data_IF_437126688584
#
_entry.id   IF_437126688584
#
_cell.length_a   1.000
_cell.length_b   1.000
_cell.length_c   1.000
_cell.angle_alpha   90.00
_cell.angle_beta   90.00
_cell.angle_gamma   90.00
#
_symmetry.space_group_name_H-M   'P 1'
#
loop_
_entity.id
_entity.type
_entity.pdbx_description
1 polymer ?
#
# COMPACT_ATOMS: atom_id res chain seq x y z
N UNK A 1 -15.52 -1.89 -13.05
CA UNK A 1 -14.11 -3.23 -12.68
C UNK A 1 -14.65 -2.84 -10.90
N UNK A 2 -15.21 -3.72 -10.40
CA UNK A 2 -15.27 -3.88 -9.09
C UNK A 2 -13.88 -3.85 -8.00
N UNK A 3 -13.72 -2.81 -6.98
CA UNK A 3 -12.62 -2.91 -6.44
C UNK A 3 -13.55 -3.47 -4.69
N UNK A 4 -12.20 -4.00 -4.39
CA UNK A 4 -12.75 -4.74 -2.83
C UNK A 4 -11.57 -4.58 -1.56
N UNK A 5 -11.60 -3.94 -0.84
CA UNK A 5 -11.01 -4.34 0.14
C UNK A 5 -10.25 -5.36 0.76
N UNK A 6 -8.98 -5.72 0.65
CA UNK A 6 -8.60 -6.98 1.19
C UNK A 6 -7.82 -6.68 2.69
N UNK A 7 -8.61 -7.50 4.25
CA UNK A 7 -8.13 -7.52 4.94
C UNK A 7 -6.56 -7.65 5.14
N UNK A 8 -5.54 -7.46 6.16
CA UNK A 8 -4.31 -6.95 6.20
C UNK A 8 -4.00 -8.11 8.25
N UNK A 9 -2.89 -8.77 8.09
CA UNK A 9 -2.60 -9.07 9.13
C UNK A 9 -0.88 -8.34 9.43
N UNK A 10 -0.16 -8.68 10.46
CA UNK A 10 0.85 -8.21 10.42
C UNK A 10 2.20 -8.89 9.62
N UNK A 11 2.08 -9.93 7.89
CA UNK A 11 2.16 -10.45 7.46
C UNK A 11 2.32 -9.71 6.11
N UNK A 12 0.98 -8.95 5.91
CA UNK A 12 0.54 -8.49 4.57
C UNK A 12 -0.82 -8.78 4.45
N UNK A 13 -1.52 -8.95 2.92
CA UNK A 13 -2.84 -9.39 2.71
C UNK A 13 -2.81 -10.98 3.23
N UNK A 14 -4.33 -11.47 3.69
CA UNK A 14 -4.55 -12.28 4.35
C UNK A 14 -5.20 -13.56 2.97
N UNK A 15 -4.97 -14.34 2.86
CA UNK A 15 -4.88 -15.59 2.31
C UNK A 15 -6.51 -15.94 1.70
N UNK A 16 -7.05 -16.15 3.27
CA UNK A 16 -7.99 -16.68 3.42
C UNK A 16 -9.04 -15.51 2.98
N UNK A 17 -8.72 -14.24 2.86
CA UNK A 17 -9.51 -13.00 2.70
C UNK A 17 -9.53 -13.01 1.17
N UNK A 18 -8.44 -13.17 0.73
CA UNK A 18 -8.29 -12.99 -1.18
C UNK A 18 -9.38 -14.08 -1.94
N UNK A 19 -8.92 -15.47 -0.72
CA UNK A 19 -9.76 -16.44 -1.75
C UNK A 19 -11.75 -15.95 -1.25
N UNK A 20 -12.08 -15.41 0.09
CA UNK A 20 -13.61 -14.78 -0.04
C UNK A 20 -13.47 -14.02 -1.11
N UNK A 21 -12.75 -12.76 -1.28
CA UNK A 21 -12.86 -11.95 -1.87
C UNK A 21 -13.23 -12.42 -3.68
N UNK A 22 -13.21 -13.12 -4.17
CA UNK A 22 -12.89 -13.62 -5.28
C UNK A 22 -12.38 -12.90 -6.64
N UNK A 23 -11.17 -12.13 -5.80
CA UNK A 23 -11.05 -11.07 -7.01
C UNK A 23 -10.31 -11.95 -8.14
N UNK A 24 -9.59 -11.47 -9.02
CA UNK A 24 -8.69 -11.52 -10.67
C UNK A 24 -7.40 -10.82 -10.34
N UNK A 25 -7.83 -9.80 -9.22
CA UNK A 25 -6.62 -9.04 -9.71
C UNK A 25 -5.98 -8.71 -8.17
N UNK A 26 -4.65 -8.73 -7.43
CA UNK A 26 -4.19 -7.91 -6.05
C UNK A 26 -3.29 -6.78 -6.44
N UNK A 27 -3.26 -5.74 -6.07
CA UNK A 27 -2.94 -4.55 -6.05
C UNK A 27 -2.53 -4.29 -4.74
N UNK A 28 -1.13 -4.55 -4.76
CA UNK A 28 -0.39 -4.36 -3.39
C UNK A 28 1.14 -4.19 -3.08
N UNK A 29 1.47 -3.34 -1.94
CA UNK A 29 2.90 -2.80 -2.23
C UNK A 29 4.04 -3.81 -1.57
N UNK A 30 4.26 -4.59 -1.28
CA UNK A 30 5.25 -5.46 -0.99
C UNK A 30 6.22 -5.35 0.02
N UNK A 31 6.53 -4.62 -0.66
CA UNK A 31 7.80 -4.16 -0.37
C UNK A 31 7.90 -2.90 1.17
N UNK A 32 6.63 -1.92 1.08
CA UNK A 32 6.35 -1.32 2.29
C UNK A 32 4.85 -0.94 2.04
N UNK A 33 4.33 -1.86 2.63
CA UNK A 33 2.84 -1.57 2.30
C UNK A 33 2.48 -0.10 2.75
N UNK A 34 1.94 0.93 1.85
CA UNK A 34 0.97 1.68 2.53
C UNK A 34 -0.38 1.89 3.10
N UNK A 35 -0.96 2.16 4.14
CA UNK A 35 -0.36 3.11 5.03
C UNK A 35 0.68 2.21 6.11
N UNK A 36 0.44 1.13 6.39
CA UNK A 36 1.31 0.75 7.55
C UNK A 36 2.19 0.31 7.77
N UNK A 37 3.30 0.51 6.52
CA UNK A 37 4.31 0.17 6.51
C UNK A 37 5.06 -1.22 6.69
N UNK A 38 4.22 -1.85 6.63
CA UNK A 38 4.85 -3.77 6.48
C UNK A 38 5.36 -4.20 5.32
N UNK A 39 6.61 -4.83 6.09
CA UNK A 39 6.95 -5.14 4.81
C UNK A 39 6.90 -6.92 5.18
N UNK A 40 5.97 -7.32 3.74
CA UNK A 40 5.71 -8.57 3.19
C UNK A 40 6.41 -9.71 3.55
N UNK A 41 6.66 -11.03 4.17
CA UNK A 41 8.12 -11.53 4.30
C UNK A 41 7.98 -12.38 2.98
N UNK A 42 9.07 -13.07 2.53
CA UNK A 42 9.32 -13.64 1.58
C UNK A 42 8.69 -15.30 1.80
N UNK A 43 7.77 -15.86 2.84
CA UNK A 43 7.27 -16.44 2.85
C UNK A 43 5.56 -16.36 2.56
N UNK A 44 5.14 -15.12 2.87
CA UNK A 44 3.83 -14.67 2.23
C UNK A 44 4.33 -14.63 1.45
N UNK A 45 5.00 -13.88 0.61
CA UNK A 45 4.96 -13.34 -1.07
C UNK A 45 4.87 -14.82 -1.64
N UNK A 46 5.63 -15.54 -1.47
CA UNK A 46 5.83 -17.14 -2.01
C UNK A 46 4.01 -17.35 -1.74
N UNK A 47 3.02 -17.66 -0.95
CA UNK A 47 1.94 -17.75 -0.75
C UNK A 47 0.59 -17.05 -1.55
N UNK A 48 0.85 -15.39 -1.98
CA UNK A 48 0.62 -14.53 -2.83
C UNK A 48 0.74 -15.58 -4.31
N UNK A 49 2.46 -15.64 -4.35
CA UNK A 49 2.48 -16.29 -5.72
C UNK A 49 1.19 -17.68 -6.06
N UNK A 50 1.63 -18.10 -5.43
CA UNK A 50 1.09 -19.62 -5.37
C UNK A 50 -0.65 -19.18 -5.31
N UNK A 51 -1.73 -18.65 -4.88
CA UNK A 51 -2.57 -17.92 -4.79
C UNK A 51 -2.96 -17.47 -6.45
N UNK A 52 -2.12 -16.48 -6.83
CA UNK A 52 -2.05 -15.99 -8.12
C UNK A 52 -2.58 -17.49 -9.38
N UNK A 53 -1.09 -18.39 -8.70
CA UNK A 53 -1.07 -19.74 -9.47
C UNK A 53 -2.26 -20.73 -9.91
N UNK A 54 -2.98 -20.68 -9.03
CA UNK A 54 -4.01 -21.61 -8.60
C UNK A 54 -4.99 -21.47 -9.28
N UNK A 55 -5.53 -20.10 -9.61
CA UNK A 55 -6.34 -19.77 -10.53
C UNK A 55 -6.49 -20.17 -12.37
N UNK A 56 -4.81 -20.23 -12.74
CA UNK A 56 -4.99 -21.17 -13.85
C UNK A 56 -5.81 -22.19 -14.30
N UNK A 57 -6.60 -21.89 -15.46
CA UNK A 57 -7.09 -23.40 -16.10
C UNK A 57 -5.52 -23.81 -16.88
N UNK A 58 -5.34 -24.82 -16.98
CA UNK A 58 -4.57 -25.63 -17.86
C UNK A 58 -4.38 -25.06 -18.77
N UNK A 59 -3.13 -24.88 -20.02
CA UNK A 59 -2.97 -24.19 -21.03
C UNK A 59 -4.16 -24.49 -22.36
N UNK A 60 -4.61 -23.60 -22.84
CA UNK A 60 -6.10 -23.79 -24.00
C UNK A 60 -4.51 -24.21 -25.14
N UNK A 61 -3.52 -25.17 -24.85
CA UNK A 61 -3.33 -26.06 -26.24
C UNK A 61 -4.29 -26.28 -26.45
N UNK A 62 -4.57 -26.18 -27.92
CA UNK A 62 -5.95 -26.64 -28.75
C UNK A 62 -5.89 -28.17 -29.00
N UNK A 63 -5.94 -28.72 -27.87
CA UNK A 63 -6.17 -30.33 -27.67
C UNK A 63 -7.66 -30.59 -27.47
N UNK A 64 -8.31 -31.20 -28.09
CA UNK A 64 -9.87 -31.39 -28.24
C UNK A 64 -10.42 -31.79 -26.60
N UNK A 65 -11.45 -31.81 -26.55
CA UNK A 65 -12.21 -31.88 -25.66
C UNK A 65 -12.45 -33.54 -25.57
N UNK A 66 -10.96 -34.07 -24.58
CA UNK A 66 -11.20 -35.87 -24.44
C UNK A 66 -12.94 -35.98 -23.52
N UNK A 67 -13.84 -36.61 -24.43
CA UNK A 67 -15.20 -37.17 -23.89
C UNK A 67 -14.82 -38.12 -23.33
N UNK A 68 -14.76 -38.21 -21.78
CA UNK A 68 -14.49 -39.38 -20.89
C UNK A 68 -15.91 -39.71 -20.27
N UNK A 69 -16.52 -40.74 -20.90
CA UNK A 69 -17.75 -41.52 -20.45
C UNK A 69 -19.20 -40.20 -20.53
N UNK A 70 -19.72 -40.00 -21.79
CA UNK A 70 -21.07 -39.31 -22.18
C UNK A 70 -21.33 -38.23 -20.98
N UNK A 71 -20.38 -37.33 -20.37
CA UNK A 71 -20.31 -36.24 -19.49
C UNK A 71 -19.97 -35.09 -19.91
N UNK A 72 -20.53 -34.13 -20.20
CA UNK A 72 -20.10 -33.00 -20.34
C UNK A 72 -19.46 -32.08 -19.45
N UNK A 73 -18.52 -32.48 -18.83
CA UNK A 73 -17.79 -31.51 -17.61
C UNK A 73 -17.86 -30.15 -18.48
N UNK A 74 -18.33 -29.26 -18.26
CA UNK A 74 -18.11 -28.26 -17.98
C UNK A 74 -16.81 -27.55 -18.31
N UNK A 75 -15.68 -27.40 -18.63
CA UNK A 75 -14.63 -26.63 -18.10
C UNK A 75 -14.99 -25.43 -17.37
N UNK A 76 -14.25 -25.56 -15.87
CA UNK A 76 -15.00 -24.26 -15.23
C UNK A 76 -13.81 -23.58 -15.50
N UNK A 77 -14.42 -21.89 -15.75
CA UNK A 77 -13.75 -21.29 -16.80
C UNK A 77 -12.66 -20.58 -15.06
N UNK A 78 -11.35 -20.99 -15.06
CA UNK A 78 -10.33 -21.07 -14.47
C UNK A 78 -10.37 -19.42 -14.58
N UNK A 79 -10.70 -18.22 -13.62
CA UNK A 79 -10.10 -17.45 -13.50
C UNK A 79 -8.53 -17.12 -14.02
N UNK A 80 -7.60 -16.33 -14.94
CA UNK A 80 -6.32 -16.18 -14.61
C UNK A 80 -6.49 -14.65 -13.28
N UNK A 81 -5.31 -15.24 -12.71
CA UNK A 81 -5.24 -14.15 -11.53
C UNK A 81 -3.85 -13.29 -11.67
N UNK A 82 -4.00 -12.18 -11.38
CA UNK A 82 -2.45 -11.39 -11.38
C UNK A 82 -2.29 -10.78 -10.06
N UNK A 83 -1.09 -10.60 -9.49
CA UNK A 83 -0.68 -9.45 -8.75
C UNK A 83 -0.11 -8.15 -9.44
N UNK A 84 -0.57 -6.96 -9.00
CA UNK A 84 0.20 -5.79 -9.41
C UNK A 84 1.09 -5.52 -7.87
N UNK A 85 2.29 -5.66 -8.14
CA UNK A 85 3.34 -5.19 -6.88
C UNK A 85 3.58 -3.89 -7.51
N UNK A 86 3.03 -2.72 -6.75
CA UNK A 86 3.64 -1.27 -6.90
C UNK A 86 4.99 -0.98 -5.56
N UNK A 87 5.76 -1.04 -6.28
CA UNK A 87 7.26 -0.77 -5.45
C UNK A 87 7.84 0.14 -5.29
N UNK A 88 7.08 0.38 -4.93
CA UNK A 88 7.22 3.13 -5.20
C UNK A 88 8.40 3.39 -4.12
N UNK A 89 8.93 3.17 -3.00
CA UNK A 89 9.81 3.49 -2.40
C UNK A 89 10.33 2.30 -2.02
N UNK A 90 10.88 1.34 -2.75
CA UNK A 90 11.64 0.34 -2.50
C UNK A 90 13.28 0.14 -2.33
N UNK A 91 13.66 1.69 -2.86
CA UNK A 91 15.02 1.99 -3.18
C UNK A 91 15.65 2.34 -1.29
N UNK A 92 14.62 2.73 -0.37
CA UNK A 92 14.81 3.41 0.85
C UNK A 92 14.57 2.18 1.78
N UNK A 93 15.30 1.32 1.68
CA UNK A 93 15.60 0.45 2.74
C UNK A 93 16.21 0.99 4.10
N UNK A 94 15.86 1.66 5.14
CA UNK A 94 16.76 1.74 6.12
C UNK A 94 17.14 0.62 7.15
N UNK A 95 16.76 -0.14 7.22
CA UNK A 95 17.16 -1.83 8.13
C UNK A 95 17.23 -2.97 7.57
N UNK A 96 17.87 -3.78 7.69
CA UNK A 96 17.81 -5.20 7.39
C UNK A 96 18.34 -5.54 5.73
N UNK A 97 17.90 -6.83 5.38
CA UNK A 97 18.57 -7.45 3.85
C UNK A 97 17.16 -6.79 3.37
N UNK A 98 17.89 -6.76 1.76
CA UNK A 98 16.64 -6.07 0.68
C UNK A 98 15.94 -7.87 0.83
N UNK A 99 14.45 -7.43 0.99
CA UNK A 99 13.55 -8.88 0.42
C UNK A 99 13.20 -8.57 -1.04
N UNK A 100 13.57 -10.11 -1.89
CA UNK A 100 13.21 -9.59 -2.96
C UNK A 100 12.16 -9.41 -3.18
N UNK A 101 11.20 -8.47 -4.25
CA UNK A 101 10.50 -8.69 -4.72
C UNK A 101 9.75 -9.54 -5.72
N UNK A 102 8.22 -9.67 -5.64
CA UNK A 102 7.54 -11.02 -5.88
C UNK A 102 7.78 -10.78 -7.68
N UNK A 103 7.67 -10.23 -8.23
CA UNK A 103 8.69 -10.03 -9.44
C UNK A 103 9.59 -10.74 -9.85
N UNK A 104 10.93 -10.70 -9.23
CA UNK A 104 11.70 -11.53 -8.98
C UNK A 104 11.19 -13.17 -8.46
N UNK A 105 10.69 -13.40 -7.67
CA UNK A 105 9.79 -15.16 -6.75
C UNK A 105 9.19 -15.42 -8.39
N UNK A 106 8.56 -14.86 -9.02
CA UNK A 106 7.60 -15.01 -9.83
C UNK A 106 8.53 -16.19 -11.09
N UNK A 107 7.98 -17.28 -11.21
CA UNK A 107 8.19 -18.46 -12.16
C UNK A 107 7.01 -18.34 -13.11
N UNK A 108 6.21 -17.71 -13.00
CA UNK A 108 4.65 -18.48 -14.03
C UNK A 108 4.21 -17.23 -14.40
N UNK A 109 4.76 -16.03 -14.52
CA UNK A 109 4.28 -14.71 -15.30
C UNK A 109 2.76 -14.42 -14.48
N UNK A 110 3.18 -13.85 -13.85
CA UNK A 110 1.39 -13.59 -12.68
C UNK A 110 1.58 -12.36 -12.04
N UNK A 111 3.09 -11.82 -12.24
CA UNK A 111 3.36 -10.77 -11.66
C UNK A 111 3.12 -9.15 -12.26
N UNK A 112 2.72 -8.31 -12.60
CA UNK A 112 3.08 -7.13 -12.92
C UNK A 112 3.83 -5.70 -11.94
N UNK A 113 5.19 -5.91 -12.11
CA UNK A 113 5.52 -4.93 -11.28
C UNK A 113 5.62 -3.30 -12.16
N UNK A 114 5.46 -2.59 -10.84
CA UNK A 114 5.55 -1.09 -11.65
C UNK A 114 6.11 -0.29 -10.17
N UNK A 115 6.59 0.73 -10.71
CA UNK A 115 7.98 1.58 -9.57
C UNK A 115 8.00 2.91 -10.52
N UNK A 116 8.35 4.06 -9.69
CA UNK A 116 8.69 5.21 -10.09
C UNK A 116 10.00 5.93 -9.87
N UNK A 117 10.18 6.66 -10.55
CA UNK A 117 11.19 7.30 -9.87
C UNK A 117 11.24 8.91 -9.16
N UNK A 118 9.99 8.79 -9.06
CA UNK A 118 9.48 10.29 -8.07
C UNK A 118 9.59 10.50 -6.10
N UNK A 119 10.00 8.88 -5.99
CA UNK A 119 10.18 9.26 -4.72
C UNK A 119 11.76 8.98 -4.49
N UNK A 120 12.80 8.93 -5.63
CA UNK A 120 14.13 9.37 -6.00
C UNK A 120 14.81 10.09 -6.59
N UNK A 121 14.15 10.73 -7.33
CA UNK A 121 14.59 12.21 -8.49
C UNK A 121 13.04 13.36 -7.95
N UNK A 122 12.27 12.98 -7.27
CA UNK A 122 11.32 14.08 -7.38
C UNK A 122 10.29 14.11 -8.01
N UNK A 123 8.59 14.67 -7.54
CA UNK A 123 7.84 14.55 -7.60
C UNK A 123 7.70 15.28 -9.48
N UNK A 124 8.24 15.94 -9.72
CA UNK A 124 8.80 17.16 -11.24
C UNK A 124 9.19 16.29 -11.93
N UNK A 125 9.95 14.77 -11.92
CA UNK A 125 9.88 14.24 -13.59
C UNK A 125 9.63 13.02 -13.69
N UNK A 126 8.07 12.92 -13.21
CA UNK A 126 6.96 12.38 -13.24
C UNK A 126 7.50 10.99 -14.77
N UNK A 127 8.65 9.88 -14.15
CA UNK A 127 8.87 8.87 -14.96
C UNK A 127 8.24 7.60 -13.92
N UNK A 128 7.66 6.76 -14.38
CA UNK A 128 6.92 5.36 -13.91
C UNK A 128 7.47 3.94 -14.82
N UNK A 129 7.85 2.80 -14.54
CA UNK A 129 7.88 2.07 -15.81
C UNK A 129 6.93 0.38 -15.19
N UNK A 130 6.88 0.27 -15.92
CA UNK A 130 6.18 -1.27 -15.51
C UNK A 130 7.17 -2.23 -16.09
N UNK A 131 7.08 -3.75 -15.30
CA UNK A 131 7.52 -4.86 -16.25
C UNK A 131 6.18 -5.89 -16.45
N UNK A 132 6.13 -6.30 -17.43
CA UNK A 132 5.04 -7.22 -17.42
C UNK A 132 5.43 -8.42 -18.09
N UNK A 133 4.77 -9.52 -17.46
CA UNK A 133 4.50 -10.77 -18.11
C UNK A 133 4.87 -11.12 -19.80
N UNK A 134 5.03 -11.54 -19.86
CA UNK A 134 5.75 -11.52 -21.77
C UNK A 134 4.08 -11.79 -22.50
N UNK A 135 3.23 -13.08 -22.19
CA UNK A 135 2.10 -12.97 -22.34
C UNK A 135 1.52 -11.22 -22.84
N UNK A 136 1.07 -11.02 -21.52
CA UNK A 136 0.29 -9.18 -21.41
C UNK A 136 1.33 -8.30 -22.39
N UNK A 137 2.56 -8.56 -21.79
CA UNK A 137 3.86 -7.66 -23.09
C UNK A 137 3.53 -7.51 -24.54
N UNK A 138 3.15 -9.08 -25.14
CA UNK A 138 2.21 -9.22 -26.48
C UNK A 138 1.35 -8.38 -26.71
N UNK A 139 -0.04 -8.81 -25.54
CA UNK A 139 -1.28 -7.99 -25.75
C UNK A 139 -1.45 -6.64 -25.83
N UNK A 140 -0.32 -5.98 -24.67
CA UNK A 140 -0.23 -4.93 -24.41
C UNK A 140 0.48 -3.94 -25.81
N UNK A 141 1.37 -4.54 -26.51
CA UNK A 141 1.83 -4.29 -27.91
C UNK A 141 0.74 -4.10 -29.08
N UNK A 142 0.32 -4.99 -29.23
CA UNK A 142 -1.27 -5.51 -29.76
C UNK A 142 -1.89 -4.59 -29.81
N UNK A 143 -2.57 -4.22 -28.82
CA UNK A 143 -3.92 -3.40 -27.90
C UNK A 143 -3.47 -2.22 -27.72
N UNK A 144 -2.53 -1.90 -27.26
CA UNK A 144 -1.78 -0.59 -26.84
C UNK A 144 -0.63 0.11 -27.30
N UNK A 145 -0.46 -0.91 -28.30
CA UNK A 145 1.09 -0.01 -29.01
C UNK A 145 0.63 1.54 -29.95
N UNK A 146 -0.44 1.41 -29.99
CA UNK A 146 -0.91 2.81 -31.34
C UNK A 146 -0.38 3.85 -30.23
N UNK A 147 -0.50 3.85 -28.61
CA UNK A 147 -0.34 5.34 -28.18
C UNK A 147 0.70 5.69 -28.25
N UNK A 148 1.51 7.07 -28.20
CA UNK A 148 2.48 7.53 -27.46
C UNK A 148 2.98 7.27 -26.44
N UNK A 149 4.56 7.08 -26.11
CA UNK A 149 4.93 7.01 -24.63
C UNK A 149 4.46 8.49 -24.25
N UNK A 150 3.83 8.98 -23.31
CA UNK A 150 3.57 9.87 -22.76
C UNK A 150 5.43 10.90 -21.72
N UNK A 151 6.51 9.81 -21.77
CA UNK A 151 7.92 10.77 -20.86
C UNK A 151 7.93 10.92 -22.52
N UNK A 152 8.64 12.29 -22.59
CA UNK A 152 9.67 12.95 -23.47
C UNK A 152 10.90 12.15 -23.42
N UNK A 153 11.44 12.22 -24.82
CA UNK A 153 12.47 11.32 -25.53
C UNK A 153 13.87 11.96 -24.38
N UNK A 154 13.62 13.31 -24.37
CA UNK A 154 14.80 13.89 -23.54
C UNK A 154 15.11 13.50 -22.20
N UNK A 155 13.51 13.25 -21.38
CA UNK A 155 13.76 12.64 -19.69
C UNK A 155 14.07 11.50 -19.74
N UNK A 156 13.62 10.48 -20.91
CA UNK A 156 14.34 8.73 -20.71
C UNK A 156 16.07 9.45 -20.92
N UNK A 157 16.33 9.81 -22.13
CA UNK A 157 17.79 9.53 -22.27
C UNK A 157 18.47 10.17 -20.93
N UNK A 158 18.13 11.17 -20.59
CA UNK A 158 18.60 12.16 -19.56
C UNK A 158 18.72 10.85 -18.35
N UNK A 159 17.61 10.09 -18.28
CA UNK A 159 18.02 8.90 -17.07
C UNK A 159 18.68 8.10 -17.16
N UNK A 160 18.60 7.62 -18.63
CA UNK A 160 19.45 6.63 -19.07
C UNK A 160 21.01 6.67 -18.70
N UNK A 161 21.28 7.86 -19.46
CA UNK A 161 23.16 8.47 -19.22
C UNK A 161 22.95 8.79 -17.38
N UNK A 162 21.98 9.30 -16.25
CA UNK A 162 22.44 8.97 -15.28
C UNK A 162 22.53 7.88 -14.70
N UNK A 163 21.75 6.46 -14.94
CA UNK A 163 21.74 5.45 -14.53
C UNK A 163 23.15 4.81 -15.17
N UNK A 164 23.38 4.95 -16.37
CA UNK A 164 24.81 4.26 -17.05
C UNK A 164 26.02 5.41 -16.26
N UNK A 165 26.48 6.57 -16.02
CA UNK A 165 27.09 6.84 -15.44
C UNK A 165 27.49 6.40 -13.63
N UNK A 166 26.33 5.71 -13.15
CA UNK A 166 26.33 5.57 -11.72
C UNK A 166 26.39 6.88 -11.25
N UNK A 167 25.39 7.66 -11.58
CA UNK A 167 25.37 8.56 -10.94
C UNK A 167 23.78 8.89 -10.11
N UNK A 168 23.13 8.21 -10.67
CA UNK A 168 22.08 7.27 -9.95
C UNK A 168 22.17 7.14 -8.51
N UNK A 169 22.73 5.86 -8.14
CA UNK A 169 22.86 4.99 -7.63
C UNK A 169 23.64 5.61 -6.16
N UNK A 170 24.78 6.77 -7.11
CA UNK A 170 25.43 7.51 -5.65
C UNK A 170 24.49 8.35 -5.14
N UNK A 171 23.72 9.12 -5.62
CA UNK A 171 22.36 9.72 -6.01
C UNK A 171 21.13 9.14 -4.75
N UNK A 172 20.91 7.78 -4.64
CA UNK A 172 19.78 6.91 -4.01
C UNK A 172 21.00 6.82 -2.53
N UNK A 173 22.50 6.15 -2.65
CA UNK A 173 22.70 6.26 -1.36
C UNK A 173 22.92 7.75 -0.72
N UNK A 174 23.06 8.41 -1.12
CA UNK A 174 23.11 9.80 -0.56
C UNK A 174 21.62 9.90 0.13
N UNK A 175 20.64 10.25 -0.27
CA UNK A 175 19.17 10.06 -0.34
C UNK A 175 18.88 9.13 1.29
N UNK A 176 19.12 7.84 0.72
CA UNK A 176 19.53 6.73 1.91
C UNK A 176 19.94 6.65 3.22
N UNK A 177 21.08 7.42 2.93
CA UNK A 177 22.26 8.32 4.52
C UNK A 177 21.05 9.16 5.16
N UNK A 178 20.55 10.02 4.10
CA UNK A 178 19.99 11.27 4.86
C UNK A 178 18.74 11.19 5.13
N UNK A 179 17.94 10.32 4.83
CA UNK A 179 16.44 9.54 5.35
C UNK A 179 17.26 9.00 6.62
N UNK A 180 17.94 7.95 6.69
CA UNK A 180 18.19 7.19 8.03
C UNK A 180 18.42 7.93 9.19
N UNK A 181 19.55 9.21 8.75
CA UNK A 181 19.55 10.27 9.79
C UNK A 181 18.63 11.17 10.22
N UNK A 182 17.45 11.41 9.13
CA UNK A 182 16.49 11.90 9.80
C UNK A 182 15.14 11.16 10.41
N UNK A 183 15.22 9.81 10.46
CA UNK A 183 14.70 9.43 11.02
C UNK A 183 15.13 8.92 11.99
N UNK A 184 16.30 8.54 12.24
CA UNK A 184 16.81 8.33 13.71
C UNK A 184 16.40 9.49 14.69
N UNK A 185 16.57 10.88 14.05
CA UNK A 185 16.60 11.90 14.57
C UNK A 185 15.22 12.12 15.66
N UNK A 186 14.28 12.13 14.61
CA UNK A 186 12.62 12.23 14.62
C UNK A 186 12.66 10.91 15.71
N UNK A 187 12.56 9.71 15.54
CA UNK A 187 12.25 9.26 16.68
C UNK A 187 12.64 9.39 17.70
N UNK A 188 13.89 9.61 18.08
CA UNK A 188 15.61 9.39 19.30
C UNK A 188 14.48 11.15 19.80
N UNK A 189 13.99 12.08 19.37
CA UNK A 189 13.13 13.45 20.03
C UNK A 189 11.84 13.17 20.58
N UNK A 190 11.11 12.71 19.69
CA UNK A 190 9.87 11.68 19.66
C UNK A 190 9.76 11.39 21.26
N UNK A 191 10.82 9.85 21.02
CA UNK A 191 10.69 9.32 22.15
C UNK A 191 11.48 10.02 23.77
N UNK A 192 12.12 10.83 23.43
CA UNK A 192 12.59 11.64 24.46
C UNK A 192 11.65 12.83 24.84
N UNK A 193 10.46 13.05 24.56
CA UNK A 193 9.99 14.07 24.62
C UNK A 193 8.41 13.80 25.71
N UNK A 194 7.74 14.55 26.28
CA UNK A 194 6.52 14.34 27.29
C UNK A 194 5.56 13.46 27.21
N UNK A 195 5.77 12.84 25.70
CA UNK A 195 4.70 11.91 25.24
C UNK A 195 5.58 10.54 24.85
N UNK A 196 6.79 10.31 25.48
CA UNK A 196 7.58 9.41 24.88
C UNK A 196 7.09 8.20 25.18
N UNK A 197 7.27 7.81 26.25
CA UNK A 197 6.11 6.63 27.00
C UNK A 197 4.86 6.72 26.72
N UNK A 198 4.18 6.85 26.14
CA UNK A 198 3.14 6.60 25.46
C UNK A 198 3.24 6.48 23.59
N UNK A 199 4.19 6.42 23.52
CA UNK A 199 4.89 6.30 21.81
C UNK A 199 4.87 5.20 21.26
N UNK A 200 5.22 4.54 20.77
CA UNK A 200 5.48 3.70 20.00
C UNK A 200 5.27 3.20 18.54
N UNK A 201 6.92 3.14 18.03
CA UNK A 201 6.96 3.14 16.48
C UNK A 201 7.27 1.77 15.64
N UNK A 202 6.21 1.76 14.97
CA UNK A 202 6.18 0.65 14.04
C UNK A 202 6.84 0.65 12.94
N UNK A 203 7.31 -0.40 12.07
CA UNK A 203 7.52 -0.34 10.73
C UNK A 203 8.54 0.53 10.73
N UNK A 204 9.12 1.45 10.90
CA UNK A 204 10.35 2.24 10.73
C UNK A 204 11.64 1.53 9.53
N UNK A 205 11.47 0.26 9.86
CA UNK A 205 12.80 -0.57 8.98
C UNK A 205 12.76 -0.17 7.16
N UNK A 206 11.54 0.14 6.64
CA UNK A 206 11.70 0.60 5.70
C UNK A 206 10.50 1.38 4.81
N UNK A 207 11.44 2.24 3.57
CA UNK A 207 10.15 3.27 2.47
C UNK A 207 10.25 4.57 3.39
N UNK A 208 9.77 5.49 3.07
CA UNK A 208 9.93 7.57 3.66
C UNK A 208 8.77 7.66 4.56
N UNK A 209 7.92 6.54 5.05
CA UNK A 209 7.22 6.82 6.50
C UNK A 209 7.34 5.55 7.58
N UNK A 210 6.57 5.47 8.56
CA UNK A 210 6.68 4.77 9.38
C UNK A 210 5.45 5.16 10.55
N UNK A 211 4.50 4.14 11.09
CA UNK A 211 3.63 4.21 11.95
C UNK A 211 3.91 4.84 13.37
N UNK A 212 3.21 5.60 13.87
CA UNK A 212 3.52 6.10 15.62
C UNK A 212 2.20 5.66 16.06
N UNK A 213 1.85 4.73 17.09
CA UNK A 213 0.83 4.25 17.66
C UNK A 213 1.06 4.99 19.08
N UNK A 214 0.01 5.73 19.29
CA UNK A 214 -0.36 5.64 20.41
C UNK A 214 -0.85 4.83 21.88
N UNK A 215 -0.40 5.23 22.85
CA UNK A 215 -0.84 3.65 24.26
C UNK A 215 -1.40 4.91 25.18
N UNK A 216 -2.04 3.66 25.70
CA UNK A 216 -3.02 4.73 26.80
C UNK A 216 -4.38 5.26 26.61
N UNK A 217 -4.47 5.45 25.33
CA UNK A 217 -5.88 5.53 24.94
C UNK A 217 -6.74 4.61 24.87
N UNK A 218 -8.03 4.22 25.72
CA UNK A 218 -8.91 3.47 26.24
C UNK A 218 -10.00 3.69 25.09
N UNK A 219 -10.86 2.60 24.82
CA UNK A 219 -11.68 2.69 23.65
C UNK A 219 -11.73 1.32 22.57
N UNK A 220 -12.81 1.66 22.09
CA UNK A 220 -12.73 1.23 20.42
C UNK A 220 -12.48 1.65 19.27
N UNK A 221 -12.52 1.15 18.08
CA UNK A 221 -12.36 1.74 16.75
C UNK A 221 -12.47 3.53 16.89
N UNK A 222 -14.28 3.68 17.01
CA UNK A 222 -13.93 5.27 16.98
C UNK A 222 -13.52 6.29 17.68
N UNK A 223 -13.56 5.32 19.13
CA UNK A 223 -12.73 6.39 20.09
C UNK A 223 -11.47 7.03 19.14
N UNK A 224 -10.28 5.68 19.17
CA UNK A 224 -8.97 6.16 18.35
C UNK A 224 -9.09 6.93 17.45
N UNK A 225 -10.13 6.66 16.28
CA UNK A 225 -10.77 7.65 15.24
C UNK A 225 -10.74 9.30 15.82
N UNK A 226 -11.71 9.42 16.70
CA UNK A 226 -11.72 10.42 17.27
C UNK A 226 -10.46 11.22 17.99
N UNK A 227 -10.06 10.51 18.66
CA UNK A 227 -8.35 10.97 19.07
C UNK A 227 -7.03 11.41 18.19
N UNK A 228 -7.21 10.56 17.27
CA UNK A 228 -6.19 10.85 16.17
C UNK A 228 -6.77 12.06 15.47
N UNK A 229 -8.16 12.53 15.30
CA UNK A 229 -8.49 14.00 14.33
C UNK A 229 -8.01 14.72 15.43
N UNK A 230 -8.71 15.02 16.59
CA UNK A 230 -8.00 16.07 17.43
C UNK A 230 -6.70 16.10 17.65
N UNK A 231 -6.15 15.13 17.43
CA UNK A 231 -4.42 15.42 18.00
C UNK A 231 -4.13 15.87 16.59
N UNK A 232 -4.52 15.82 15.46
CA UNK A 232 -4.08 16.00 14.14
C UNK A 232 -4.37 17.47 13.95
N UNK A 233 -5.89 17.75 14.57
CA UNK A 233 -6.10 19.19 14.86
C UNK A 233 -5.35 20.28 15.44
N UNK A 234 -4.85 19.46 16.28
CA UNK A 234 -4.33 20.52 17.50
C UNK A 234 -2.53 20.73 16.74
N UNK A 235 -2.12 19.82 15.97
CA UNK A 235 -0.70 19.93 15.27
C UNK A 235 -0.89 20.64 14.31
N UNK A 236 -2.08 20.78 13.41
CA UNK A 236 -2.40 21.58 12.43
C UNK A 236 -2.13 23.14 12.64
N UNK A 237 -3.18 23.10 13.53
CA UNK A 237 -2.95 24.66 14.16
C UNK A 237 -1.67 25.35 13.91
N UNK A 238 -0.34 24.45 14.74
CA UNK A 238 1.18 24.79 14.63
C UNK A 238 1.60 24.81 13.34
N UNK A 239 1.21 24.49 12.49
CA UNK A 239 1.71 24.28 11.16
C UNK A 239 2.29 23.27 10.92
N UNK A 240 1.81 21.85 11.75
CA UNK A 240 2.29 20.18 11.62
C UNK A 240 1.31 19.26 10.71
N UNK A 241 1.47 18.89 10.03
CA UNK A 241 0.33 18.06 9.54
C UNK A 241 0.61 16.44 10.12
N UNK A 242 -0.16 16.14 10.73
CA UNK A 242 -0.44 14.99 10.64
C UNK A 242 -1.47 14.01 9.78
N UNK A 243 -0.97 12.71 9.43
CA UNK A 243 -1.74 11.85 8.96
C UNK A 243 -2.47 10.38 9.44
N UNK A 244 -3.88 10.98 10.33
CA UNK A 244 -4.44 9.75 11.31
C UNK A 244 -4.85 8.56 10.41
N UNK A 245 -3.91 7.64 10.87
CA UNK A 245 -4.69 5.95 9.96
C UNK A 245 -5.73 6.10 9.36
N UNK A 246 -6.82 6.53 10.93
CA UNK A 246 -8.11 5.78 10.35
C UNK A 246 -8.79 6.59 8.96
N UNK A 247 -8.03 7.79 8.39
CA UNK A 247 -8.64 8.17 6.96
C UNK A 247 -8.01 7.00 5.94
N UNK A 248 -7.28 5.99 6.06
CA UNK A 248 -6.61 5.21 5.09
C UNK A 248 -7.84 3.47 5.32
N UNK A 249 -8.64 4.01 6.55
CA UNK A 249 -9.45 2.63 6.54
C UNK A 249 -10.68 2.60 5.74
N UNK A 250 -11.08 1.66 5.22
CA UNK A 250 -12.15 1.37 4.96
C UNK A 250 -13.47 0.61 5.30
N UNK A 251 -14.02 2.22 5.94
CA UNK A 251 -14.99 1.80 6.58
C UNK A 251 -16.52 1.54 5.37
N UNK A 252 -17.00 0.30 5.59
CA UNK A 252 -17.84 -0.40 4.75
C UNK A 252 -19.10 0.40 4.48
N UNK A 253 -19.43 0.49 2.97
CA UNK A 253 -20.22 1.41 2.39
C UNK A 253 -21.67 1.65 3.94
N UNK A 254 -21.63 3.15 4.75
CA UNK A 254 -22.53 3.39 5.05
C UNK A 254 -23.52 3.81 3.98
N UNK A 255 -24.70 2.74 4.16
CA UNK A 255 -25.98 3.19 3.22
C UNK A 255 -26.86 4.42 3.97
N UNK A 256 -26.03 5.78 3.15
CA UNK A 256 -27.06 6.79 3.35
C UNK A 256 -27.30 8.04 4.50
N UNK A 257 -26.18 8.75 3.96
CA UNK A 257 -26.51 9.86 4.18
C UNK A 257 -26.21 10.98 3.67
N UNK A 258 -27.12 12.22 3.24
CA UNK A 258 -27.40 12.77 2.14
C UNK A 258 -26.49 13.87 2.47
N UNK A 259 -25.34 14.32 1.61
CA UNK A 259 -24.99 15.67 1.38
C UNK A 259 -23.65 16.11 2.76
N UNK A 260 -22.50 16.03 2.02
CA UNK A 260 -21.32 17.45 2.07
C UNK A 260 -20.60 16.99 0.75
N UNK A 261 -20.20 18.02 -0.02
CA UNK A 261 -19.85 17.81 -0.98
C UNK A 261 -18.41 18.80 -0.39
N UNK A 262 -16.67 17.94 -0.37
CA UNK A 262 -15.65 18.62 -0.93
C UNK A 262 -15.05 18.12 -1.70
N UNK A 263 -13.89 18.55 -2.49
CA UNK A 263 -13.58 17.96 -3.34
C UNK A 263 -12.08 17.32 -2.24
N UNK A 264 -11.30 16.55 -2.59
CA UNK A 264 -10.90 15.81 -2.78
C UNK A 264 -10.50 14.76 -1.81
N UNK A 265 -11.38 13.68 -2.45
CA UNK A 265 -10.97 12.05 -2.07
C UNK A 265 -11.33 10.60 -3.20
N UNK A 266 -10.24 10.47 -3.04
CA UNK A 266 -10.56 9.20 -4.24
C UNK A 266 -11.55 8.36 -3.32
N UNK A 267 -12.80 8.58 -3.59
CA UNK A 267 -13.95 7.94 -2.88
C UNK A 267 -14.29 7.08 -4.19
N UNK A 268 -14.60 5.55 -4.06
CA UNK A 268 -15.32 4.91 -4.68
C UNK A 268 -16.99 5.55 -4.78
N UNK A 269 -17.33 5.95 -5.38
CA UNK A 269 -19.06 6.23 -5.91
C UNK A 269 -19.58 4.90 -6.62
N UNK A 270 -20.07 3.78 -5.21
CA UNK A 270 -20.74 2.61 -5.56
C UNK A 270 -22.49 4.00 -5.70
N UNK A 271 -22.94 4.06 -7.41
CA UNK A 271 -24.06 4.21 -7.38
C UNK A 271 -24.59 3.35 -7.78
N UNK A 272 -25.32 2.92 -6.73
CA UNK A 272 -26.18 1.42 -6.38
C UNK A 272 -27.33 1.65 -7.22
N UNK A 273 -27.50 1.04 -8.60
CA UNK A 273 -28.02 0.39 -9.24
C UNK A 273 -29.24 -0.67 -8.24
N UNK A 274 -29.95 -0.91 -7.92
CA UNK A 274 -31.05 -2.18 -6.91
C UNK A 274 -30.19 -3.68 -8.13
N UNK A 275 -29.28 -3.64 -8.03
CA UNK A 275 -29.06 -5.05 -7.71
C UNK A 275 -28.74 -6.12 -6.50
N UNK A 276 -30.17 -6.85 -6.13
CA UNK A 276 -30.09 -7.92 -4.91
C UNK A 276 -28.98 -9.09 -4.50
N UNK A 277 -27.60 -9.17 -5.14
CA UNK A 277 -26.01 -9.47 -4.81
C UNK A 277 -25.25 -8.30 -4.20
N UNK A 278 -25.62 -7.39 -4.46
CA UNK A 278 -25.14 -5.97 -3.57
C UNK A 278 -25.16 -5.60 -2.46
N UNK A 279 -26.32 -6.32 -1.72
CA UNK A 279 -26.53 -6.31 -0.10
C UNK A 279 -25.93 -7.45 0.44
N UNK A 280 -25.89 -8.64 -0.03
CA UNK A 280 -24.97 -10.25 0.29
C UNK A 280 -23.53 -9.98 0.61
N UNK A 281 -23.34 -9.59 -0.39
CA UNK A 281 -21.32 -8.78 -0.21
C UNK A 281 -21.20 -7.70 1.00
N UNK A 282 -22.22 -6.17 1.05
CA UNK A 282 -21.88 -5.43 2.26
C UNK A 282 -22.40 -6.27 3.68
N UNK A 283 -22.87 -7.54 4.05
CA UNK A 283 -23.22 -8.24 4.92
C UNK A 283 -22.27 -8.89 5.13
N UNK A 284 -21.84 -9.36 3.95
CA UNK A 284 -20.23 -10.97 4.14
C UNK A 284 -19.07 -10.52 4.64
N UNK A 285 -18.93 -8.78 4.22
CA UNK A 285 -17.81 -8.25 4.42
C UNK A 285 -17.67 -7.49 6.07
N UNK A 286 -19.04 -7.55 6.11
CA UNK A 286 -19.40 -7.09 7.60
C UNK A 286 -19.25 -8.27 8.62
N UNK A 287 -19.48 -8.90 8.28
CA UNK A 287 -19.29 -10.83 9.26
C UNK A 287 -17.54 -10.92 9.01
N UNK A 288 -16.75 -10.57 8.10
CA UNK A 288 -15.66 -10.89 8.42
C UNK A 288 -14.40 -9.57 8.59
N UNK A 289 -15.20 -8.86 8.84
CA UNK A 289 -14.64 -7.13 9.84
C UNK A 289 -14.92 -7.50 11.26
N UNK A 290 -15.64 -8.51 11.37
CA UNK A 290 -16.40 -8.91 12.77
C UNK A 290 -15.45 -9.72 13.69
N UNK A 291 -14.61 -10.39 13.23
CA UNK A 291 -13.69 -11.28 13.81
C UNK A 291 -12.33 -10.64 14.70
N UNK A 292 -12.07 -8.97 14.46
CA UNK A 292 -11.10 -8.48 14.77
C UNK A 292 -11.43 -7.39 15.89
N UNK A 293 -12.27 -7.54 16.47
CA UNK A 293 -12.91 -6.39 17.64
C UNK A 293 -11.53 -6.18 18.58
N UNK A 294 -10.14 -6.41 18.54
CA UNK A 294 -9.20 -6.12 18.80
C UNK A 294 -9.62 -4.49 19.65
N UNK A 295 -8.98 -4.02 20.51
CA UNK A 295 -8.75 -2.88 21.19
C UNK A 295 -7.78 -2.19 20.20
N UNK A 296 -8.14 -1.44 18.94
CA UNK A 296 -6.88 -0.88 18.48
C UNK A 296 -6.53 0.49 18.84
N UNK A 297 -5.17 0.33 18.66
CA UNK A 297 -4.45 2.01 19.34
C UNK A 297 -4.86 2.72 18.18
N UNK A 298 -4.47 3.94 18.57
CA UNK A 298 -4.56 5.44 18.14
C UNK A 298 -3.37 5.11 16.84
N UNK A 299 -3.46 5.81 15.86
CA UNK A 299 -1.80 5.89 14.88
C UNK A 299 -1.85 6.77 13.79
N UNK A 300 -0.68 7.40 13.54
CA UNK A 300 -0.53 8.24 12.70
C UNK A 300 0.77 7.95 11.57
N UNK A 301 0.29 7.87 10.53
CA UNK A 301 1.70 7.87 9.28
C UNK A 301 2.41 8.74 9.09
N UNK A 302 3.70 8.75 9.75
CA UNK A 302 4.76 10.19 9.75
C UNK A 302 5.62 9.61 8.47
N UNK A 303 5.60 10.98 7.53
CA UNK A 303 6.47 10.86 6.69
C UNK A 303 7.65 11.79 7.08
N UNK A 304 9.02 11.36 7.21
CA UNK A 304 9.83 12.41 7.18
C UNK A 304 10.68 12.38 6.26
N UNK A 305 10.80 12.37 5.17
CA UNK A 305 11.85 12.73 3.87
C UNK A 305 11.64 13.88 3.75
N UNK A 306 10.59 15.02 3.99
CA UNK A 306 10.45 15.89 3.49
C UNK A 306 10.79 17.14 4.85
N UNK A 307 11.18 16.39 6.08
CA UNK A 307 11.59 17.49 7.09
C UNK A 307 13.52 17.46 7.06
N UNK A 308 13.74 19.12 7.37
CA UNK A 308 15.09 19.62 7.28
C UNK A 308 15.55 19.11 9.03
N UNK A 309 16.64 18.82 9.10
CA UNK A 309 17.35 18.18 10.31
C UNK A 309 16.68 19.33 11.47
N UNK A 310 16.66 20.39 10.87
CA UNK A 310 17.31 21.39 11.93
C UNK A 310 15.82 21.54 12.72
N UNK A 311 14.65 21.16 11.98
CA UNK A 311 13.49 21.17 11.98
C UNK A 311 12.80 20.34 12.87
N UNK A 312 13.38 19.03 13.10
CA UNK A 312 13.07 17.96 14.13
C UNK A 312 12.47 18.38 15.30
N UNK A 313 13.67 19.09 15.99
CA UNK A 313 12.96 19.55 17.37
C UNK A 313 11.69 19.82 17.54
N UNK A 314 11.27 20.89 16.89
CA UNK A 314 10.40 22.00 16.95
C UNK A 314 9.25 20.78 16.83
N UNK A 315 9.21 20.44 15.29
CA UNK A 315 8.29 19.11 14.64
C UNK A 315 7.57 18.08 15.86
N UNK A 316 8.86 17.54 16.49
CA UNK A 316 8.16 16.70 17.72
C UNK A 316 7.69 17.41 18.88
N UNK A 317 8.21 18.22 18.95
CA UNK A 317 7.85 19.07 20.20
C UNK A 317 6.20 19.30 20.24
N UNK A 318 5.79 19.84 18.72
CA UNK A 318 4.58 20.05 18.46
C UNK A 318 3.72 18.82 18.33
N UNK A 319 4.11 17.94 18.00
CA UNK A 319 3.30 16.30 18.12
C UNK A 319 3.29 16.10 19.92
N UNK A 320 4.09 15.95 20.38
CA UNK A 320 4.20 15.52 21.91
C UNK A 320 3.49 16.58 22.56
N UNK A 321 3.29 17.80 22.60
CA UNK A 321 2.60 18.26 23.20
C UNK A 321 0.87 18.04 22.26
N UNK A 322 0.49 18.13 21.31
CA UNK A 322 -0.78 17.64 20.78
C UNK A 322 -1.02 16.51 21.21
N UNK A 323 -0.20 15.15 21.75
CA UNK A 323 -0.65 13.92 21.87
C UNK A 323 -0.82 14.37 23.60
N UNK A 324 0.01 14.52 24.29
CA UNK A 324 -0.45 14.76 26.12
C UNK A 324 -1.46 15.79 26.04
N UNK A 325 -2.07 17.16 25.60
CA UNK A 325 -3.36 17.51 25.70
C UNK A 325 -4.48 16.17 25.24
N UNK A 326 -4.03 15.54 24.53
CA UNK A 326 -5.53 14.36 24.58
C UNK A 326 -5.47 13.65 25.23
N UNK A 327 -4.36 13.04 25.94
CA UNK A 327 -3.87 11.52 27.12
C UNK A 327 -4.56 12.38 28.39
N UNK A 328 -4.76 13.83 28.74
CA UNK A 328 -5.28 14.10 29.96
C UNK A 328 -5.25 15.55 30.42
#
# INVERSE_FOLDING_TARGET
MAVRPIALDGEGPVLEALERARIDVLHCTPSHQFPTGITVPVSRRRSLLEWAQSGVAAPEDGAAAREIRGRSVKASSARSRYLIEDDFDCEFRMAGRPVPPLAALDGAGRVIYANTFSKTLGGAFRIGYMVLPEALAERFRDRLGFYACTVGALEQLTLARFMESGDYERHVNRQRTRYRRRLSALIDVLAASSAGDHLHFANAGAGLHFLMEVRGVEGDERDSATFEERVARRAAIRGVRLAPLGRYRFTGCEAGAPGRSSNETVGCRCEAREVEGARRVCDEVRSGCSEGRGRRRPAFVMGFSSLEEETIPEVAGIVSEAVVAELG
#
